data_IF_101014930171
#
_entry.id   IF_101014930171
#
_cell.length_a   1.000
_cell.length_b   1.000
_cell.length_c   1.000
_cell.angle_alpha   90.00
_cell.angle_beta   90.00
_cell.angle_gamma   90.00
#
_symmetry.space_group_name_H-M   'P 1'
#
loop_
_entity.id
_entity.type
_entity.pdbx_description
1 polymer ?
#
# COMPACT_ATOMS: atom_id res chain seq x y z
N UNK A 1 3.45 27.27 4.61
CA UNK A 1 2.89 25.59 5.13
C UNK A 1 3.07 24.49 4.31
N UNK A 2 2.15 24.81 3.39
CA UNK A 2 2.55 23.20 2.64
C UNK A 2 3.76 23.30 1.79
N UNK A 3 4.71 24.11 1.71
CA UNK A 3 6.05 23.66 1.04
C UNK A 3 6.98 22.75 1.95
N UNK A 4 6.38 23.08 3.23
CA UNK A 4 7.89 22.56 4.26
C UNK A 4 7.43 20.95 4.60
N UNK A 5 6.09 20.82 4.43
CA UNK A 5 5.01 19.45 4.37
C UNK A 5 5.56 18.61 3.27
N UNK A 6 5.81 18.80 2.24
CA UNK A 6 6.45 18.66 0.80
C UNK A 6 7.77 17.98 1.18
N UNK A 7 8.30 19.20 1.45
CA UNK A 7 10.10 18.68 1.29
C UNK A 7 9.97 17.80 2.53
N UNK A 8 9.30 17.82 3.75
CA UNK A 8 9.82 16.97 5.19
C UNK A 8 8.49 15.53 4.65
N UNK A 9 7.89 15.09 4.08
CA UNK A 9 7.24 14.14 3.34
C UNK A 9 8.39 13.60 2.39
N UNK A 10 8.73 14.07 1.55
CA UNK A 10 9.61 13.69 0.55
C UNK A 10 11.29 13.08 1.05
N UNK A 11 11.39 14.07 2.00
CA UNK A 11 12.63 13.37 2.33
C UNK A 11 12.85 12.38 3.66
N UNK A 12 11.46 12.03 4.37
CA UNK A 12 10.65 11.06 5.30
C UNK A 12 10.64 9.55 4.21
N UNK A 13 10.21 9.56 3.24
CA UNK A 13 9.66 8.61 2.59
C UNK A 13 11.05 8.60 1.72
N UNK A 14 12.13 9.38 1.15
CA UNK A 14 13.37 8.52 0.87
C UNK A 14 14.02 7.90 2.04
N UNK A 15 13.84 8.43 3.33
CA UNK A 15 14.80 8.10 4.13
C UNK A 15 14.24 6.64 4.65
N UNK A 16 12.78 6.99 4.68
CA UNK A 16 12.30 5.43 4.87
C UNK A 16 12.18 4.19 4.51
N UNK A 17 12.33 4.52 2.76
CA UNK A 17 12.88 3.11 1.74
C UNK A 17 14.14 2.44 2.04
N UNK A 18 14.95 3.29 2.46
CA UNK A 18 16.52 3.15 2.79
C UNK A 18 16.90 2.71 4.28
N UNK A 19 16.11 2.48 4.90
CA UNK A 19 16.14 2.79 6.83
C UNK A 19 16.77 1.14 6.61
N UNK A 20 17.68 0.96 7.55
CA UNK A 20 18.41 -0.46 7.64
C UNK A 20 17.13 -0.89 8.74
N UNK A 21 16.81 -0.45 9.94
CA UNK A 21 15.69 -1.14 10.73
C UNK A 21 14.54 -0.92 10.37
N UNK A 22 13.84 -1.76 10.08
CA UNK A 22 12.23 -1.99 10.13
C UNK A 22 11.29 -0.99 10.47
N UNK A 23 11.53 -1.08 11.76
CA UNK A 23 10.88 0.14 13.29
C UNK A 23 10.77 1.40 12.89
N UNK A 24 12.24 1.95 11.87
CA UNK A 24 12.54 3.21 12.00
C UNK A 24 11.98 3.78 10.38
N UNK A 25 11.45 2.48 9.45
CA UNK A 25 10.87 2.76 8.52
C UNK A 25 9.25 2.95 8.66
N UNK A 26 8.88 2.22 9.56
CA UNK A 26 7.50 2.93 10.30
C UNK A 26 7.20 3.88 10.55
N UNK A 27 7.88 4.29 11.38
CA UNK A 27 8.01 5.45 12.07
C UNK A 27 8.00 6.63 11.16
N UNK A 28 9.14 6.70 10.14
CA UNK A 28 9.17 7.50 9.79
C UNK A 28 7.87 8.08 8.67
N UNK A 29 7.71 6.80 8.03
CA UNK A 29 5.90 6.39 7.22
C UNK A 29 5.08 6.99 8.08
N UNK A 30 4.56 6.72 9.29
CA UNK A 30 3.80 7.20 10.56
C UNK A 30 3.91 8.70 10.26
N UNK A 31 5.07 9.44 10.64
CA UNK A 31 5.16 10.71 10.32
C UNK A 31 4.70 11.07 8.81
N UNK A 32 5.06 10.42 8.01
CA UNK A 32 4.16 11.11 6.39
C UNK A 32 3.26 11.58 6.67
N UNK A 33 2.29 10.49 7.76
CA UNK A 33 0.98 10.93 8.06
C UNK A 33 0.23 9.61 7.25
N UNK A 34 0.63 8.58 7.07
CA UNK A 34 0.02 7.38 6.84
C UNK A 34 -0.57 6.65 8.60
N UNK A 35 -1.91 5.97 8.43
CA UNK A 35 -2.44 5.33 9.30
C UNK A 35 -1.13 3.65 9.34
N UNK A 36 -0.69 3.32 10.39
CA UNK A 36 0.03 1.99 10.66
C UNK A 36 -0.17 1.63 11.63
N UNK A 37 -0.92 0.18 11.83
CA UNK A 37 -1.16 -0.62 12.82
C UNK A 37 -0.01 -0.66 13.81
N UNK A 38 -0.24 -2.11 14.81
CA UNK A 38 0.93 -2.59 15.75
C UNK A 38 1.65 -3.75 14.68
N UNK A 39 2.93 -4.56 15.36
CA UNK A 39 3.12 -5.78 14.59
C UNK A 39 3.31 -5.35 12.74
N UNK A 40 3.10 -4.45 12.27
CA UNK A 40 3.46 -4.03 10.99
C UNK A 40 4.81 -4.46 10.48
N UNK A 41 5.40 -5.35 9.62
CA UNK A 41 6.31 -5.44 8.89
C UNK A 41 6.31 -5.39 7.61
N UNK A 42 7.41 -4.08 7.19
CA UNK A 42 7.64 -4.12 5.65
C UNK A 42 8.69 -3.71 5.46
N UNK A 43 8.77 -4.59 4.37
CA UNK A 43 10.37 -4.84 3.63
C UNK A 43 10.87 -3.87 3.02
N UNK A 44 12.13 -3.97 2.55
CA UNK A 44 12.83 -3.09 1.81
C UNK A 44 12.07 -2.29 0.36
N UNK A 45 12.26 -1.65 0.10
CA UNK A 45 12.06 -1.16 -1.49
C UNK A 45 10.08 -0.80 -1.62
N UNK A 46 10.05 -0.44 -0.21
CA UNK A 46 8.26 0.01 -0.97
C UNK A 46 8.00 0.94 -1.19
N UNK A 47 7.06 1.42 -2.92
CA UNK A 47 7.46 2.34 -3.41
C UNK A 47 5.55 2.93 -2.38
N UNK A 48 5.49 4.31 -2.51
CA UNK A 48 4.45 5.07 -2.92
C UNK A 48 4.31 6.26 -3.54
N UNK A 49 3.74 5.79 -4.18
CA UNK A 49 3.26 6.99 -5.46
C UNK A 49 1.88 7.75 -5.31
N UNK A 50 2.18 8.76 -4.96
CA UNK A 50 1.21 9.64 -4.40
C UNK A 50 1.27 11.20 -4.40
N UNK A 51 0.17 12.46 -4.30
CA UNK A 51 0.62 13.33 -4.47
C UNK A 51 1.20 13.97 -3.04
N UNK A 52 2.13 14.44 -2.61
CA UNK A 52 2.93 14.63 -1.71
C UNK A 52 2.42 15.51 -0.48
N UNK A 53 1.32 16.24 -1.28
CA UNK A 53 0.12 17.23 -0.63
C UNK A 53 -1.00 16.43 0.28
N UNK A 54 -0.96 14.80 -0.33
CA UNK A 54 -1.94 14.07 0.53
C UNK A 54 -1.73 13.98 1.96
N UNK A 55 -2.74 13.28 2.86
CA UNK A 55 -2.61 12.78 4.44
C UNK A 55 -3.48 11.99 4.23
N UNK A 56 -3.51 10.96 5.27
CA UNK A 56 -4.58 10.04 5.87
C UNK A 56 -4.72 8.74 4.81
N UNK A 57 -4.27 8.70 3.12
CA UNK A 57 -4.61 8.24 1.74
C UNK A 57 -3.69 6.87 2.16
N UNK A 58 -3.84 6.35 3.43
CA UNK A 58 -2.84 4.98 3.25
C UNK A 58 -3.40 4.34 4.70
N UNK A 59 -3.99 3.19 4.77
CA UNK A 59 -3.86 2.32 6.19
C UNK A 59 -3.87 1.13 5.88
N UNK A 60 -2.33 0.73 6.91
CA UNK A 60 -1.65 -0.15 7.53
C UNK A 60 -3.10 -1.06 8.35
N UNK A 61 -3.51 -2.16 8.37
CA UNK A 61 -3.80 -2.57 10.11
C UNK A 61 -2.97 -3.44 10.82
N UNK A 62 -3.27 -3.96 11.72
CA UNK A 62 -2.01 -4.78 12.66
C UNK A 62 -1.96 -6.01 11.84
N UNK A 63 -0.39 -6.48 12.20
CA UNK A 63 -0.20 -7.29 11.64
C UNK A 63 -0.04 -7.73 10.31
N UNK A 64 -0.08 -6.26 9.45
CA UNK A 64 0.25 -6.48 7.92
C UNK A 64 1.76 -6.60 7.68
N UNK A 65 1.50 -7.69 6.55
CA UNK A 65 3.13 -7.83 5.93
C UNK A 65 3.11 -7.69 4.69
N UNK A 66 4.14 -6.72 4.72
CA UNK A 66 4.59 -6.14 3.15
C UNK A 66 6.23 -6.62 2.76
N UNK A 67 6.28 -7.56 1.52
CA UNK A 67 7.34 -8.01 1.01
C UNK A 67 8.71 -6.89 0.12
N UNK A 68 9.23 -7.22 -0.38
CA UNK A 68 9.76 -6.23 -0.78
C UNK A 68 9.72 -6.01 -2.17
N UNK A 69 10.08 -4.61 -2.73
CA UNK A 69 9.61 -3.84 -3.77
C UNK A 69 7.39 -3.63 -4.27
N UNK A 70 6.70 -3.76 -2.72
CA UNK A 70 5.67 -3.71 -3.00
C UNK A 70 5.33 -1.97 -3.71
N UNK A 71 4.77 -1.82 -5.02
CA UNK A 71 3.60 -0.66 -5.13
C UNK A 71 2.59 -0.25 -4.83
N UNK A 72 2.29 1.22 -3.76
CA UNK A 72 0.75 1.57 -3.55
C UNK A 72 0.28 2.79 -4.02
N UNK A 73 -0.01 2.76 -5.41
CA UNK A 73 -0.86 3.71 -6.32
C UNK A 73 -1.67 4.73 -5.46
N UNK A 74 -1.53 5.72 -4.47
CA UNK A 74 -2.49 6.57 -4.12
C UNK A 74 -2.89 7.25 -5.26
N UNK A 75 -2.61 7.68 -6.05
CA UNK A 75 -2.74 8.60 -7.01
C UNK A 75 -2.17 8.36 -8.64
N UNK A 76 -2.77 8.54 -9.64
CA UNK A 76 -2.39 7.85 -10.69
C UNK A 76 -2.72 9.39 -11.63
N UNK A 77 -1.92 10.12 -12.64
CA UNK A 77 -2.33 10.88 -13.19
C UNK A 77 -1.67 11.16 -14.55
N UNK A 78 -2.20 11.72 -15.88
CA UNK A 78 -0.89 11.79 -17.16
C UNK A 78 -0.54 13.21 -17.10
N UNK A 79 -0.08 13.77 -15.74
CA UNK A 79 0.83 15.17 -15.91
C UNK A 79 0.32 15.89 -16.91
N UNK A 80 1.34 16.57 -17.71
CA UNK A 80 1.62 16.92 -18.83
C UNK A 80 1.69 16.57 -19.94
N UNK A 81 0.61 15.56 -20.11
CA UNK A 81 0.89 14.44 -21.26
C UNK A 81 -0.62 14.78 -22.09
N UNK A 82 -0.72 15.28 -23.85
CA UNK A 82 -1.48 15.62 -24.16
C UNK A 82 -3.06 14.99 -24.08
N UNK A 83 -2.70 13.41 -23.62
CA UNK A 83 -3.93 12.63 -23.31
C UNK A 83 -4.45 13.39 -21.91
N UNK A 84 -4.62 14.23 -21.27
CA UNK A 84 -4.94 14.51 -19.74
C UNK A 84 -6.60 14.82 -20.19
N UNK A 85 -6.99 15.42 -21.04
CA UNK A 85 -8.31 16.16 -21.17
C UNK A 85 -9.18 15.08 -21.38
N UNK A 86 -8.52 13.74 -21.44
CA UNK A 86 -9.25 12.52 -21.83
C UNK A 86 -8.74 11.42 -21.32
N UNK A 87 -8.21 11.92 -20.18
CA UNK A 87 -7.04 10.35 -19.37
C UNK A 87 -7.76 10.24 -18.12
N UNK A 88 -8.29 9.30 -17.59
CA UNK A 88 -8.67 9.31 -16.10
C UNK A 88 -7.58 9.96 -14.99
N UNK A 89 -7.75 10.46 -14.15
CA UNK A 89 -7.00 11.14 -13.07
C UNK A 89 -7.39 9.67 -11.42
N UNK A 90 -7.30 9.06 -11.46
CA UNK A 90 -7.49 8.31 -10.05
C UNK A 90 -6.61 8.50 -9.04
N UNK A 91 -6.99 9.03 -7.83
CA UNK A 91 -6.57 9.17 -6.65
C UNK A 91 -7.87 8.70 -5.45
N UNK A 92 -7.41 7.58 -5.24
CA UNK A 92 -8.39 7.19 -3.92
C UNK A 92 -6.79 6.83 -2.87
N UNK A 93 -7.45 6.11 -1.61
CA UNK A 93 -6.84 6.15 -0.42
C UNK A 93 -6.89 3.97 -1.01
N UNK A 94 -5.88 3.37 -0.24
CA UNK A 94 -5.98 2.08 0.00
C UNK A 94 -5.81 1.48 1.44
N UNK A 95 -6.49 0.79 1.64
CA UNK A 95 -6.63 -0.08 2.81
C UNK A 95 -6.41 -1.27 3.01
N UNK A 96 -5.28 -1.79 3.61
CA UNK A 96 -4.69 -2.83 4.04
C UNK A 96 -4.98 -3.53 5.61
N UNK A 97 -5.93 -4.61 5.13
CA UNK A 97 -6.75 -4.42 7.11
C UNK A 97 -6.16 -5.44 7.40
N UNK A 98 -5.96 -6.05 8.74
CA UNK A 98 -5.02 -6.43 9.78
C UNK A 98 -5.06 -7.63 9.21
N UNK A 99 -3.31 -8.61 9.31
CA UNK A 99 -3.08 -9.81 9.13
C UNK A 99 -3.05 -9.92 7.80
N UNK A 100 -3.18 -9.05 6.50
CA UNK A 100 -3.19 -9.53 5.33
C UNK A 100 -1.61 -9.25 4.79
N UNK A 101 -1.05 -10.06 3.85
CA UNK A 101 0.04 -10.10 3.37
C UNK A 101 0.26 -10.25 1.75
N UNK A 102 1.42 -9.03 1.43
CA UNK A 102 1.68 -8.97 0.33
C UNK A 102 2.70 -9.29 -0.02
N UNK A 103 2.98 -10.01 -1.21
CA UNK A 103 4.20 -10.99 -1.53
C UNK A 103 5.21 -9.89 -2.41
N UNK A 104 6.06 -10.52 -2.68
CA UNK A 104 7.10 -9.25 -3.37
C UNK A 104 6.58 -8.91 -4.50
N UNK A 105 6.97 -7.28 -5.20
CA UNK A 105 6.89 -7.06 -6.53
C UNK A 105 5.07 -6.74 -6.66
N UNK A 106 4.37 -6.80 -5.75
CA UNK A 106 2.81 -6.55 -5.62
C UNK A 106 2.40 -4.94 -6.15
N UNK A 107 1.60 -5.03 -6.91
CA UNK A 107 0.91 -3.26 -7.11
C UNK A 107 -0.15 -3.49 -6.73
N UNK A 108 -0.66 -2.32 -5.93
CA UNK A 108 -2.13 -2.38 -5.30
C UNK A 108 -2.49 -0.52 -6.31
N UNK A 109 -3.72 -0.77 -6.79
CA UNK A 109 -4.12 0.52 -7.60
C UNK A 109 -5.14 0.96 -6.10
N UNK A 110 -5.13 2.68 -7.02
CA UNK A 110 -6.22 3.54 -5.92
C UNK A 110 -7.69 2.86 -5.77
N UNK A 111 -7.53 3.39 -4.68
CA UNK A 111 -8.90 2.82 -4.24
C UNK A 111 -8.98 1.55 -3.22
N UNK A 112 -8.30 0.27 -3.87
CA UNK A 112 -8.66 -0.65 -3.59
C UNK A 112 -8.27 -0.95 -2.04
N UNK A 113 -9.03 -1.69 -1.49
CA UNK A 113 -9.23 -2.20 0.06
C UNK A 113 -9.11 -4.07 -0.10
N UNK A 114 -8.07 -4.31 0.59
CA UNK A 114 -7.62 -5.69 0.87
C UNK A 114 -7.88 -6.15 2.49
N UNK A 115 -9.13 -7.13 2.36
CA UNK A 115 -9.72 -7.90 3.48
C UNK A 115 -8.26 -8.78 4.45
N UNK A 116 -9.20 -8.39 5.87
CA UNK A 116 -8.44 -9.18 7.07
C UNK A 116 -7.70 -10.35 6.44
N UNK A 117 -6.77 -10.73 6.65
CA UNK A 117 -6.12 -12.21 6.24
C UNK A 117 -5.91 -12.34 4.71
N UNK A 118 -6.37 -11.22 3.95
CA UNK A 118 -6.06 -11.50 2.60
C UNK A 118 -4.20 -12.34 1.91
N UNK A 119 -4.22 -12.69 1.67
CA UNK A 119 -3.06 -13.16 0.92
C UNK A 119 -2.88 -12.34 -0.68
N UNK A 120 -1.97 -12.18 -0.64
CA UNK A 120 -1.34 -11.02 -2.49
C UNK A 120 -0.48 -12.13 -2.97
N UNK A 121 -0.35 -12.79 -4.03
CA UNK A 121 0.67 -13.30 -4.54
C UNK A 121 1.63 -12.50 -5.47
N UNK A 122 2.70 -12.84 -5.82
CA UNK A 122 3.85 -11.72 -5.80
C UNK A 122 3.92 -11.35 -7.46
N UNK A 123 4.28 -10.34 -7.57
CA UNK A 123 4.03 -9.76 -8.56
C UNK A 123 2.46 -9.53 -9.46
N UNK A 124 1.66 -9.71 -8.39
CA UNK A 124 0.35 -9.47 -8.81
C UNK A 124 -0.10 -7.89 -8.75
N UNK A 125 -1.10 -7.64 -9.51
CA UNK A 125 -1.49 -6.31 -9.81
C UNK A 125 -3.04 -6.00 -9.49
N UNK A 126 -3.50 -5.59 -8.19
CA UNK A 126 -4.49 -6.11 -7.53
C UNK A 126 -4.99 -4.78 -8.05
N UNK A 127 -6.43 -4.38 -8.96
CA UNK A 127 -7.10 -3.70 -9.39
C UNK A 127 -8.51 -3.30 -8.58
N UNK A 128 -8.84 -4.04 -7.62
CA UNK A 128 -10.11 -4.57 -7.10
C UNK A 128 -9.93 -5.18 -5.88
N UNK A 129 -10.99 -4.57 -4.89
CA UNK A 129 -11.42 -5.10 -3.62
C UNK A 129 -11.02 -6.78 -3.95
N UNK A 130 -10.08 -6.92 -2.24
CA UNK A 130 -9.69 -8.88 -2.41
C UNK A 130 -10.75 -8.65 -1.15
N UNK A 131 -11.69 -9.90 -0.51
CA UNK A 131 -12.34 -10.03 0.19
C UNK A 131 -11.59 -11.04 1.60
N UNK A 132 -11.55 -11.03 2.86
CA UNK A 132 -11.38 -11.18 3.77
C UNK A 132 -10.17 -12.93 3.78
N UNK A 133 -9.62 -13.49 3.99
CA UNK A 133 -8.81 -14.31 3.91
C UNK A 133 -8.97 -15.35 2.31
N UNK A 134 -8.81 -14.62 1.21
CA UNK A 134 -8.82 -14.71 0.32
C UNK A 134 -7.37 -14.51 -0.30
N UNK A 135 -6.96 -16.07 -1.28
CA UNK A 135 -5.49 -15.49 -2.04
C UNK A 135 -5.78 -15.44 -3.27
N UNK A 136 -5.19 -14.08 -3.35
CA UNK A 136 -5.25 -13.55 -4.82
C UNK A 136 -4.07 -13.73 -5.17
N UNK A 137 -3.98 -13.78 -7.04
CA UNK A 137 -2.16 -13.78 -7.83
C UNK A 137 -3.17 -13.35 -9.12
N UNK A 138 -2.34 -12.84 -9.95
CA UNK A 138 -1.88 -12.82 -11.43
C UNK A 138 -2.04 -11.23 -11.65
N UNK A 139 -2.19 -10.83 -13.17
CA UNK A 139 -2.16 -9.71 -13.73
C UNK A 139 -3.84 -9.73 -14.37
N UNK A 140 -4.68 -9.18 -14.45
CA UNK A 140 -5.26 -8.45 -12.93
C UNK A 140 -5.35 -9.70 -11.70
N UNK A 141 -4.81 -9.10 -10.47
CA UNK A 141 -5.22 -10.22 -9.81
C UNK A 141 -6.49 -11.00 -9.96
N UNK A 142 -6.58 -12.02 -9.46
CA UNK A 142 -7.75 -12.96 -9.07
C UNK A 142 -7.76 -13.86 -7.99
N UNK A 143 -8.98 -14.26 -7.40
CA UNK A 143 -9.31 -15.06 -6.37
C UNK A 143 -8.33 -16.52 -7.29
N UNK A 144 -7.69 -17.17 -6.08
CA UNK A 144 -7.21 -18.78 -6.60
C UNK A 144 -7.76 -19.61 -5.26
N UNK A 145 -7.68 -19.11 -4.09
CA UNK A 145 -8.33 -19.73 -3.43
C UNK A 145 -8.88 -18.63 -2.01
N UNK A 146 -9.98 -19.33 -1.05
CA UNK A 146 -10.38 -19.23 0.15
C UNK A 146 -9.39 -19.38 1.41
N UNK A 147 -8.89 -19.36 1.94
CA UNK A 147 -8.39 -19.11 3.40
C UNK A 147 -9.54 -19.96 4.15
N UNK A 148 -9.06 -20.89 5.33
CA UNK A 148 -9.87 -21.41 6.37
C UNK A 148 -9.68 -20.24 7.52
N UNK A 149 -10.87 -20.25 8.40
CA UNK A 149 -10.65 -19.58 9.45
C UNK A 149 -9.73 -19.73 10.32
N UNK A 150 -8.65 -18.72 10.95
CA UNK A 150 -7.60 -19.29 11.30
C UNK A 150 -8.35 -19.36 13.35
N UNK A 151 -7.43 -20.32 13.78
CA UNK A 151 -8.39 -20.56 14.95
C UNK A 151 -8.12 -19.10 16.07
N UNK A 152 -9.13 -19.00 16.49
CA UNK A 152 -9.34 -17.62 17.59
C UNK A 152 -9.62 -16.73 16.91
N UNK A 153 -10.60 -16.81 15.64
CA UNK A 153 -10.91 -15.06 14.43
C UNK A 153 -12.19 -15.74 15.12
N UNK A 154 -12.87 -14.65 15.78
CA UNK A 154 -14.21 -14.69 15.88
C UNK A 154 -14.59 -13.17 15.33
#
# INVERSE_FOLDING_TARGET
MRFWWRLKKKVLKRWARDAFFPSWRITMLRWCGYQIGQDVYIADELIIAEELEDRGNLTLGDRVSIAPRVTLVLSSHPNDSRIRPVAPVARAPIIIEADAWLGTGVVVLPGVRIGRGAIVGSNSVVTKDVAPLNVVAGQPARTIRVLPTPPGWT
#
